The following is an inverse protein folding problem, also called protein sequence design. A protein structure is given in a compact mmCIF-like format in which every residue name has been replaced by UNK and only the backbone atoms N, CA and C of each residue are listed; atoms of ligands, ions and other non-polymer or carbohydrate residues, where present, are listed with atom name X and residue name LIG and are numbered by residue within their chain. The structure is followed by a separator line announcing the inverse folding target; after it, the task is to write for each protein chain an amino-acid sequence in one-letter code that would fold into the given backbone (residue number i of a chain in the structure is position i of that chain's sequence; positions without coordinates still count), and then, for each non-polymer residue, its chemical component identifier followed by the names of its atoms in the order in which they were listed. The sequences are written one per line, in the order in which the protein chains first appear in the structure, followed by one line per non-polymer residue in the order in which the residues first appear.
data_IF_413507503569
#
_entry.id   IF_413507503569
#
_cell.length_a   1.000
_cell.length_b   1.000
_cell.length_c   1.000
_cell.angle_alpha   90.00
_cell.angle_beta   90.00
_cell.angle_gamma   90.00
#
_symmetry.space_group_name_H-M   'P 1'
#
loop_
_entity.id
_entity.type
_entity.pdbx_description
1 polymer ?
#
# COMPACT_ATOMS: atom_id res chain seq x y z
N UNK A 1 25.22 6.16 24.71
CA UNK A 1 25.23 7.87 24.27
C UNK A 1 25.63 8.23 23.05
N UNK A 2 26.37 7.77 22.37
CA UNK A 2 27.17 8.25 20.94
C UNK A 2 25.88 7.32 20.01
N UNK A 3 25.32 6.26 20.40
CA UNK A 3 24.50 5.30 19.42
C UNK A 3 23.47 5.52 19.32
N UNK A 4 22.70 6.18 20.48
CA UNK A 4 21.44 6.44 20.54
C UNK A 4 20.94 7.90 19.47
N UNK A 5 21.88 8.87 19.70
CA UNK A 5 21.96 10.46 18.95
C UNK A 5 21.71 9.75 17.49
N UNK A 6 22.70 8.92 17.18
CA UNK A 6 22.47 8.81 15.64
C UNK A 6 21.74 8.30 15.19
N UNK A 7 20.94 7.05 15.79
CA UNK A 7 19.67 6.75 15.54
C UNK A 7 18.66 7.78 15.72
N UNK A 8 18.13 8.37 16.76
CA UNK A 8 17.50 9.43 16.87
C UNK A 8 17.88 10.05 15.52
N UNK A 9 18.75 11.13 15.06
CA UNK A 9 18.56 12.01 13.55
C UNK A 9 18.38 10.86 12.62
N UNK A 10 18.78 9.84 12.23
CA UNK A 10 18.56 9.23 10.99
C UNK A 10 16.72 9.08 10.94
N UNK A 11 15.93 8.46 12.57
CA UNK A 11 15.24 8.11 12.35
C UNK A 11 13.84 10.00 12.00
N UNK A 12 14.65 10.82 12.52
CA UNK A 12 14.04 12.06 12.29
C UNK A 12 14.36 12.51 10.94
N UNK A 13 15.32 12.66 9.88
CA UNK A 13 15.37 12.40 9.10
C UNK A 13 14.75 11.52 7.84
N UNK A 14 14.38 10.49 8.29
CA UNK A 14 13.06 9.52 7.81
C UNK A 14 11.79 9.95 7.31
N UNK A 15 11.56 10.07 8.93
CA UNK A 15 10.28 11.37 9.60
C UNK A 15 9.80 12.53 8.65
N UNK A 16 10.67 13.37 8.10
CA UNK A 16 10.34 14.35 7.23
C UNK A 16 10.77 13.98 5.93
N UNK A 17 11.61 13.07 5.66
CA UNK A 17 11.49 12.52 3.97
C UNK A 17 9.69 11.82 4.07
N UNK A 18 9.20 11.24 4.85
CA UNK A 18 8.44 10.46 4.50
C UNK A 18 6.92 11.75 4.92
N UNK A 19 7.52 12.70 5.22
CA UNK A 19 6.06 14.06 5.77
C UNK A 19 6.07 14.63 3.98
N UNK A 20 7.65 14.41 3.60
CA UNK A 20 7.01 14.88 1.87
C UNK A 20 6.67 14.47 1.22
N UNK A 21 6.46 13.18 1.12
CA UNK A 21 5.93 12.28 0.08
C UNK A 21 4.45 12.32 -0.07
N UNK A 22 3.51 12.90 0.78
CA UNK A 22 2.60 13.60 1.09
C UNK A 22 2.47 15.43 0.46
N UNK A 23 3.16 15.85 -0.05
CA UNK A 23 3.34 16.88 -0.37
C UNK A 23 2.33 17.47 -1.79
N UNK A 24 1.54 18.41 -1.71
CA UNK A 24 0.97 18.85 -2.92
C UNK A 24 2.02 19.27 -4.19
N UNK A 25 3.41 19.55 -4.00
CA UNK A 25 3.98 19.65 -4.87
C UNK A 25 4.60 17.95 -5.56
N UNK A 26 4.13 17.90 -7.37
CA UNK A 26 4.81 17.29 -7.14
C UNK A 26 6.18 16.33 -7.23
N UNK A 27 6.58 17.80 -7.55
CA UNK A 27 8.06 17.50 -7.75
C UNK A 27 8.78 17.33 -6.28
N UNK A 28 8.55 17.71 -5.01
CA UNK A 28 8.93 17.60 -3.82
C UNK A 28 8.33 16.03 -3.37
N UNK A 29 7.14 15.62 -3.93
CA UNK A 29 6.84 14.23 -3.35
C UNK A 29 7.29 12.93 -4.13
N UNK A 30 7.85 13.47 -5.68
CA UNK A 30 8.60 12.68 -6.52
C UNK A 30 9.94 12.23 -5.66
N UNK A 31 10.60 13.31 -5.53
CA UNK A 31 12.09 13.23 -4.92
C UNK A 31 11.87 12.97 -3.59
N UNK A 32 10.74 13.47 -2.67
CA UNK A 32 10.85 12.03 -1.60
C UNK A 32 10.58 10.85 -1.58
N UNK A 33 10.07 10.41 -2.45
CA UNK A 33 9.47 8.65 -2.76
C UNK A 33 10.82 8.38 -3.35
N UNK A 34 11.93 9.17 -4.26
CA UNK A 34 12.97 8.56 -4.74
C UNK A 34 14.17 8.84 -3.80
N UNK A 35 13.91 9.06 -2.60
CA UNK A 35 14.68 9.17 -1.44
C UNK A 35 14.72 7.98 -0.71
N UNK A 36 13.37 7.67 -0.39
CA UNK A 36 13.32 6.31 0.13
C UNK A 36 13.42 4.98 -0.34
N UNK A 37 13.04 5.04 -1.69
CA UNK A 37 13.43 4.23 -2.77
C UNK A 37 15.11 4.11 -2.45
N UNK A 38 15.51 4.84 -2.71
CA UNK A 38 17.38 4.96 -2.93
C UNK A 38 17.56 3.81 -1.35
N UNK A 39 16.72 4.18 -0.17
CA UNK A 39 17.36 3.72 0.83
C UNK A 39 16.80 2.39 1.18
N UNK A 40 15.75 1.79 0.65
CA UNK A 40 15.08 0.57 0.56
C UNK A 40 15.97 -0.61 -0.34
N UNK A 41 16.45 0.57 -1.54
CA UNK A 41 17.21 -0.75 -2.47
C UNK A 41 18.64 -0.51 -1.98
N UNK A 42 19.22 -0.39 -0.88
CA UNK A 42 20.27 -0.43 -0.45
C UNK A 42 20.27 -1.56 1.09
N UNK A 43 20.48 -2.66 0.85
CA UNK A 43 20.56 -3.36 2.09
C UNK A 43 21.13 -3.44 3.35
N UNK A 44 22.13 -2.57 3.35
CA UNK A 44 22.63 -1.60 3.96
C UNK A 44 21.92 -0.70 5.40
N UNK A 45 20.84 -0.28 4.45
CA UNK A 45 20.24 0.59 4.88
C UNK A 45 18.85 0.65 5.10
N UNK A 46 18.21 -0.71 4.83
CA UNK A 46 17.02 -0.99 4.36
C UNK A 46 16.42 -1.04 6.22
N UNK A 47 17.17 -1.31 6.91
CA UNK A 47 16.57 -1.09 8.25
C UNK A 47 16.65 -0.32 9.30
N UNK A 48 17.25 0.82 8.29
CA UNK A 48 16.48 2.18 9.10
C UNK A 48 15.18 2.86 8.71
N UNK A 49 14.24 2.27 7.36
CA UNK A 49 12.76 2.35 8.08
C UNK A 49 11.60 1.20 8.81
N UNK A 50 12.81 0.27 9.39
CA UNK A 50 12.05 -0.62 10.22
C UNK A 50 11.47 0.39 11.13
N UNK A 51 10.44 0.23 11.74
CA UNK A 51 9.44 1.00 12.50
C UNK A 51 8.83 2.36 11.83
N UNK A 52 9.01 2.23 10.62
CA UNK A 52 8.48 3.85 9.05
C UNK A 52 7.49 3.23 8.54
N UNK A 53 7.25 1.79 8.63
CA UNK A 53 6.57 1.15 7.52
C UNK A 53 5.39 1.73 7.21
N UNK A 54 4.26 1.73 8.81
CA UNK A 54 2.74 2.31 8.44
C UNK A 54 2.70 3.92 8.25
N UNK A 55 3.66 4.70 8.64
CA UNK A 55 3.55 5.89 8.50
C UNK A 55 4.11 6.51 6.82
N UNK A 56 4.95 5.66 6.36
CA UNK A 56 5.37 5.54 5.18
C UNK A 56 4.28 5.29 4.14
N UNK A 57 3.58 4.51 4.22
CA UNK A 57 2.56 3.47 3.69
C UNK A 57 1.19 4.32 3.54
N UNK A 58 0.85 5.09 4.46
CA UNK A 58 0.07 6.12 4.89
C UNK A 58 0.11 7.21 3.89
N UNK A 59 1.10 7.84 4.05
CA UNK A 59 1.51 8.90 3.44
C UNK A 59 1.77 8.89 1.58
N UNK A 60 1.94 7.33 1.33
CA UNK A 60 1.83 6.99 0.16
C UNK A 60 0.97 6.73 -0.69
N UNK A 61 -0.22 6.70 0.60
CA UNK A 61 -1.58 6.35 -0.04
C UNK A 61 -2.33 7.78 -0.34
N UNK A 62 -2.29 8.65 0.67
CA UNK A 62 -2.27 10.24 0.50
C UNK A 62 -2.02 10.59 -0.57
N UNK A 63 -1.00 10.42 -1.14
CA UNK A 63 -0.50 11.05 -2.18
C UNK A 63 -1.03 10.52 -3.25
N UNK A 64 -1.44 9.02 -3.45
CA UNK A 64 -1.77 8.40 -4.54
C UNK A 64 -3.75 9.49 -4.53
N UNK A 65 -3.91 9.36 -3.12
CA UNK A 65 -5.11 10.34 -3.31
C UNK A 65 -5.44 11.27 -3.71
N UNK A 66 -4.47 12.03 -3.66
CA UNK A 66 -4.13 13.69 -3.76
C UNK A 66 -4.03 13.80 -5.33
N UNK A 67 -2.83 12.84 -5.95
CA UNK A 67 -2.79 12.84 -7.12
C UNK A 67 -4.08 12.57 -8.29
N UNK A 68 -4.73 11.92 -7.58
CA UNK A 68 -6.46 10.76 -7.91
C UNK A 68 -7.48 12.39 -8.05
N UNK A 69 -7.65 12.90 -6.95
CA UNK A 69 -8.92 13.81 -6.52
C UNK A 69 -8.21 14.91 -7.01
N UNK A 70 -7.12 15.60 -6.90
CA UNK A 70 -7.09 17.01 -7.25
C UNK A 70 -6.12 17.36 -8.71
N UNK A 71 -5.14 16.82 -9.29
CA UNK A 71 -3.93 16.26 -10.03
C UNK A 71 -4.80 16.20 -11.50
N UNK A 72 -5.64 14.79 -11.51
CA UNK A 72 -6.66 14.26 -12.39
C UNK A 72 -7.33 14.91 -12.52
N UNK A 73 -8.27 15.80 -11.89
CA UNK A 73 -9.26 16.79 -12.16
C UNK A 73 -9.16 18.02 -12.84
N UNK A 74 -7.68 18.28 -12.70
CA UNK A 74 -7.32 19.12 -13.22
C UNK A 74 -6.58 19.56 -15.09
N UNK A 75 -7.97 19.83 -15.73
CA UNK A 75 -7.05 20.25 -17.28
C UNK A 75 -5.61 20.50 -17.58
N UNK A 76 -5.49 21.61 -16.93
CA UNK A 76 -4.24 22.38 -16.69
C UNK A 76 -3.19 21.65 -16.43
N UNK A 77 -2.83 20.37 -15.65
CA UNK A 77 -1.54 20.03 -15.44
C UNK A 77 -1.12 18.72 -16.67
N UNK A 78 0.07 18.84 -16.36
CA UNK A 78 0.85 17.84 -17.47
C UNK A 78 0.31 16.36 -16.53
N UNK A 79 -0.69 15.83 -17.42
CA UNK A 79 -0.84 14.67 -17.43
C UNK A 79 0.82 13.40 -17.51
N UNK A 80 1.61 13.57 -18.08
CA UNK A 80 2.98 13.04 -17.88
C UNK A 80 3.48 13.00 -16.67
N UNK A 81 3.57 14.39 -15.96
CA UNK A 81 4.11 14.43 -14.78
C UNK A 81 3.06 13.44 -13.59
N UNK A 82 1.88 13.60 -13.97
CA UNK A 82 1.25 12.88 -13.07
C UNK A 82 1.35 11.54 -13.12
N UNK A 83 1.35 10.55 -13.97
CA UNK A 83 1.52 9.65 -14.83
C UNK A 83 3.38 8.97 -14.49
N UNK A 84 4.10 10.34 -13.85
CA UNK A 84 5.37 9.61 -13.59
C UNK A 84 5.37 9.85 -11.97
N UNK A 85 4.68 10.49 -11.21
CA UNK A 85 4.89 10.64 -9.63
C UNK A 85 4.19 9.21 -9.58
N UNK A 86 2.84 8.87 -10.50
CA UNK A 86 1.74 7.70 -10.18
C UNK A 86 2.94 6.35 -10.08
N UNK A 87 3.76 6.11 -11.54
CA UNK A 87 4.50 5.24 -11.50
C UNK A 87 5.87 5.48 -10.55
N UNK A 88 6.26 6.23 -9.92
CA UNK A 88 7.63 6.17 -8.83
C UNK A 88 6.87 5.28 -7.19
N UNK A 89 5.62 5.99 -6.68
CA UNK A 89 4.88 5.18 -5.98
C UNK A 89 4.45 4.57 -6.02
N UNK A 90 4.08 3.72 -7.16
CA UNK A 90 3.76 2.00 -7.61
C UNK A 90 4.91 0.95 -7.25
N UNK A 91 5.93 1.34 -7.84
CA UNK A 91 7.62 0.89 -8.12
C UNK A 91 7.98 0.99 -6.69
N UNK A 92 8.14 2.17 -5.88
CA UNK A 92 8.54 1.71 -4.75
C UNK A 92 8.18 1.45 -3.37
N UNK A 93 6.15 1.19 -4.06
CA UNK A 93 5.78 0.25 -2.93
C UNK A 93 6.04 -1.52 -3.19
N UNK A 94 6.50 -1.63 -4.80
CA UNK A 94 6.64 -2.71 -5.29
C UNK A 94 7.75 -3.37 -4.60
N UNK A 95 9.22 -2.50 -4.41
CA UNK A 95 10.18 -2.22 -3.94
C UNK A 95 10.05 -2.72 -2.48
N UNK A 96 8.93 -2.15 -1.72
CA UNK A 96 9.24 -1.93 0.02
C UNK A 96 8.49 -3.62 -0.02
N UNK A 97 7.50 -4.06 -0.06
CA UNK A 97 6.96 -5.11 -0.45
C UNK A 97 8.10 -6.07 -0.72
N UNK A 98 9.19 -6.16 -1.30
CA UNK A 98 10.13 -7.37 -1.43
C UNK A 98 11.01 -7.39 -0.28
N UNK A 99 10.66 -6.21 0.50
CA UNK A 99 11.85 -6.82 1.18
C UNK A 99 10.97 -6.82 2.69
N UNK A 100 10.98 -8.87 3.25
CA UNK A 100 9.86 -9.52 3.90
C UNK A 100 10.10 -8.61 5.24
N UNK A 101 11.00 -8.69 5.59
CA UNK A 101 10.93 -7.89 7.25
C UNK A 101 10.19 -6.58 7.37
N UNK A 102 10.73 -5.55 6.26
CA UNK A 102 9.90 -3.91 6.75
C UNK A 102 8.34 -4.78 6.00
N UNK A 103 8.09 -5.33 4.95
CA UNK A 103 6.64 -5.40 4.46
C UNK A 103 5.80 -6.11 5.44
N UNK A 104 6.48 -7.22 6.76
CA UNK A 104 5.82 -7.89 7.50
C UNK A 104 5.33 -6.61 8.88
N UNK A 105 5.81 -5.67 8.65
CA UNK A 105 5.60 -4.32 9.57
C UNK A 105 4.16 -3.96 9.60
N UNK A 106 3.85 -4.16 8.47
CA UNK A 106 2.42 -2.98 7.95
C UNK A 106 1.60 -3.63 8.81
N UNK A 107 0.70 -2.72 9.46
CA UNK A 107 -0.71 -3.16 10.49
C UNK A 107 -1.46 -3.31 9.20
N UNK A 108 -2.41 -4.49 10.41
CA UNK A 108 -3.90 -4.37 9.47
C UNK A 108 -4.76 -4.12 9.47
N UNK A 109 -4.92 -2.36 9.75
CA UNK A 109 -5.25 -0.98 9.67
C UNK A 109 -4.72 -0.39 8.12
N UNK A 110 -3.64 -0.52 8.35
CA UNK A 110 -3.08 0.16 6.95
C UNK A 110 -2.81 -0.52 5.76
N UNK A 111 -2.75 -1.64 5.63
CA UNK A 111 -2.89 -2.74 5.06
C UNK A 111 -4.63 -2.85 4.25
N UNK A 112 -5.75 -2.71 5.19
CA UNK A 112 -6.91 -2.28 5.01
C UNK A 112 -6.74 -1.26 3.98
N UNK A 113 -6.34 -0.09 4.46
CA UNK A 113 -6.30 1.06 3.71
C UNK A 113 -5.97 0.85 2.48
N UNK A 114 -5.07 0.38 2.30
CA UNK A 114 -4.14 0.20 1.32
C UNK A 114 -4.89 -0.39 0.03
N UNK A 115 -5.21 -1.61 0.28
CA UNK A 115 -6.03 -2.60 -0.14
C UNK A 115 -6.97 -1.81 -1.15
N UNK A 116 -8.40 -1.48 -0.07
CA UNK A 116 -9.22 -0.50 -0.10
C UNK A 116 -8.77 0.31 -1.84
N UNK A 117 -7.59 1.04 -1.10
CA UNK A 117 -7.03 2.29 -1.72
C UNK A 117 -6.88 1.30 -3.66
N UNK A 118 -5.92 0.55 -3.49
CA UNK A 118 -5.22 -0.19 -5.00
C UNK A 118 -6.98 -0.83 -5.17
N UNK A 119 -7.93 -1.54 -4.83
CA UNK A 119 -9.43 -2.08 -5.92
C UNK A 119 -9.71 -1.24 -6.41
N UNK A 120 -10.37 0.23 -5.36
CA UNK A 120 -10.94 1.28 -6.17
C UNK A 120 -9.79 2.40 -7.47
N UNK A 121 -8.81 2.11 -7.18
CA UNK A 121 -7.71 2.60 -8.41
C UNK A 121 -8.24 1.38 -9.52
N UNK A 122 -8.25 0.27 -9.45
CA UNK A 122 -8.17 -0.56 -10.31
C UNK A 122 -9.51 -0.99 -11.33
N UNK A 123 -10.86 -0.41 -10.22
CA UNK A 123 -11.75 -0.29 -10.92
C UNK A 123 -12.39 1.24 -11.74
N UNK A 124 -11.43 2.16 -11.59
CA UNK A 124 -11.59 3.59 -11.93
C UNK A 124 -11.60 3.51 -13.67
N UNK A 125 -12.87 3.43 -14.19
CA UNK A 125 -12.29 4.11 -15.43
C UNK A 125 -12.20 5.74 -16.12
N UNK A 126 -11.70 5.93 -14.96
CA UNK A 126 -10.77 7.13 -15.51
C UNK A 126 -9.20 7.25 -15.44
N UNK A 127 -9.19 6.21 -15.01
CA UNK A 127 -7.45 5.18 -15.01
C UNK A 127 -7.19 4.69 -16.29
N UNK A 128 -8.51 4.25 -17.06
CA UNK A 128 -8.58 3.54 -17.95
C UNK A 128 -8.52 4.68 -18.93
N UNK A 129 -9.25 5.54 -19.30
CA UNK A 129 -8.93 7.15 -20.11
C UNK A 129 -7.68 7.32 -19.92
N UNK A 130 -6.56 7.43 -19.10
CA UNK A 130 -5.25 7.59 -19.12
C UNK A 130 -4.76 6.76 -20.45
N UNK A 131 -5.04 7.10 -21.46
CA UNK A 131 -4.37 6.54 -22.66
C UNK A 131 -2.76 6.33 -23.01
N UNK A 132 -2.38 5.97 -22.36
CA UNK A 132 -0.83 5.17 -22.56
C UNK A 132 -0.73 3.82 -21.74
N UNK A 133 -0.83 3.01 -22.22
CA UNK A 133 -1.31 1.42 -22.47
C UNK A 133 -1.86 1.03 -20.43
N UNK A 134 -2.68 -0.15 -20.33
CA UNK A 134 -2.97 -0.83 -19.12
C UNK A 134 -1.87 -1.16 -18.39
N UNK A 135 -0.92 -0.43 -18.30
CA UNK A 135 0.25 -0.46 -18.07
C UNK A 135 0.36 -0.18 -15.95
N UNK A 136 -0.50 0.75 -16.01
CA UNK A 136 -1.01 1.39 -14.67
C UNK A 136 -1.44 0.36 -14.01
N UNK A 137 -2.79 -0.24 -14.38
CA UNK A 137 -3.35 -1.44 -13.85
C UNK A 137 -2.69 -2.46 -13.63
N UNK A 138 -1.72 -3.24 -14.43
CA UNK A 138 -0.79 -4.06 -14.24
C UNK A 138 -0.14 -3.95 -13.05
N UNK A 139 0.76 -2.25 -12.81
CA UNK A 139 1.86 -2.15 -12.07
C UNK A 139 1.08 -2.43 -10.55
N UNK A 140 -0.30 -1.89 -10.46
CA UNK A 140 -1.32 -1.95 -9.42
C UNK A 140 -1.51 -3.38 -9.19
N UNK A 141 -2.04 -4.08 -9.92
CA UNK A 141 -1.90 -5.60 -10.00
C UNK A 141 -1.02 -6.38 -9.18
N UNK A 142 0.36 -5.96 -10.03
CA UNK A 142 1.65 -6.58 -9.54
C UNK A 142 1.79 -6.18 -7.88
N UNK A 143 1.61 -4.81 -7.72
CA UNK A 143 1.72 -4.12 -6.25
C UNK A 143 0.69 -4.88 -5.62
N UNK A 144 -0.68 -5.52 -5.65
CA UNK A 144 -1.66 -6.11 -5.13
C UNK A 144 -1.12 -7.46 -4.20
N UNK A 145 -0.56 -8.21 -5.76
CA UNK A 145 0.48 -9.74 -5.37
C UNK A 145 1.36 -9.77 -4.49
N UNK A 146 2.30 -8.35 -4.68
CA UNK A 146 3.23 -8.22 -3.26
C UNK A 146 2.81 -7.84 -2.22
N UNK A 147 1.99 -7.37 -2.29
CA UNK A 147 1.33 -7.03 -1.00
C UNK A 147 0.77 -8.06 0.13
N UNK A 148 -0.02 -8.97 -1.20
CA UNK A 148 -0.38 -10.46 -0.53
C UNK A 148 0.14 -11.34 -0.11
N UNK A 149 1.61 -11.67 -0.48
CA UNK A 149 2.47 -12.30 -0.69
C UNK A 149 3.76 -12.01 0.04
N UNK A 150 3.72 -11.07 0.79
CA UNK A 150 4.74 -10.54 1.30
C UNK A 150 4.89 -9.64 2.87
N UNK A 151 3.51 -9.10 3.06
CA UNK A 151 2.75 -8.70 4.27
C UNK A 151 2.62 -10.30 5.53
N UNK A 152 2.39 -9.59 6.87
CA UNK A 152 2.21 -10.35 7.51
C UNK A 152 0.61 -11.20 7.18
N UNK A 153 0.91 -12.54 7.27
CA UNK A 153 -0.26 -13.41 6.87
C UNK A 153 -1.54 -13.02 7.73
N UNK A 154 -1.07 -13.19 8.99
CA UNK A 154 -2.52 -12.78 9.95
C UNK A 154 -3.06 -11.18 9.82
N UNK A 155 -2.40 -10.73 9.76
CA UNK A 155 -2.68 -9.06 9.34
C UNK A 155 -3.45 -8.90 8.26
N UNK A 156 -3.05 -9.12 7.10
CA UNK A 156 -3.29 -9.24 5.52
C UNK A 156 -4.84 -9.88 5.38
N UNK A 157 -4.73 -10.98 6.09
CA UNK A 157 -6.38 -11.44 6.43
C UNK A 157 -7.27 -10.96 7.04
N UNK A 158 -6.94 -10.36 8.07
CA UNK A 158 -7.55 -9.64 9.19
C UNK A 158 -8.31 -8.43 8.44
N UNK A 159 -7.23 -7.83 7.64
CA UNK A 159 -7.62 -6.80 6.88
C UNK A 159 -8.36 -7.07 5.81
N UNK A 160 -8.58 -8.02 5.19
CA UNK A 160 -9.28 -8.13 3.63
C UNK A 160 -10.78 -8.91 4.27
N UNK A 161 -10.77 -9.63 5.77
CA UNK A 161 -12.33 -9.97 6.23
C UNK A 161 -12.82 -8.59 6.57
N UNK A 162 -12.18 -7.55 7.53
CA UNK A 162 -12.49 -6.29 7.59
C UNK A 162 -13.18 -5.87 6.43
N UNK A 163 -12.42 -5.36 5.38
CA UNK A 163 -12.60 -4.98 4.28
C UNK A 163 -13.95 -5.62 3.39
N UNK A 164 -14.11 -6.94 3.38
CA UNK A 164 -14.88 -7.65 2.66
C UNK A 164 -16.28 -6.67 3.33
N UNK A 165 -16.22 -7.62 4.78
CA UNK A 165 -17.75 -6.61 5.89
C UNK A 165 -17.71 -5.38 5.07
N UNK A 166 -17.09 -4.07 5.46
CA UNK A 166 -17.44 -3.29 5.30
C UNK A 166 -17.97 -3.05 3.61
N UNK A 167 -17.54 -3.42 2.47
CA UNK A 167 -18.15 -3.60 1.64
C UNK A 167 -19.55 -4.05 1.38
N UNK A 168 -19.89 -4.89 2.20
CA UNK A 168 -21.18 -5.54 2.43
C UNK A 168 -22.05 -5.03 3.08
N UNK A 169 -21.71 -4.13 4.09
CA UNK A 169 -22.93 -3.35 4.83
C UNK A 169 -22.61 -1.82 3.81
N UNK A 170 -22.19 -1.56 3.25
CA UNK A 170 -22.07 -0.43 2.17
C UNK A 170 -23.14 0.15 1.59
N UNK A 171 -23.58 0.56 1.99
CA UNK A 171 -25.47 0.89 0.99
C UNK A 171 -24.93 1.23 -0.51
N UNK A 172 -23.64 1.75 -0.89
CA UNK A 172 -23.43 2.20 -2.55
C UNK A 172 -22.02 1.64 -2.89
N UNK A 173 -21.93 0.19 -2.35
CA UNK A 173 -20.51 -0.77 -2.82
C UNK A 173 -20.86 -1.22 -4.29
N UNK A 174 -19.83 -1.18 -5.19
CA UNK A 174 -20.10 -1.91 -6.00
C UNK A 174 -19.52 -3.45 -5.98
N UNK A 175 -20.43 -4.14 -6.72
CA UNK A 175 -20.39 -5.48 -6.97
C UNK A 175 -18.94 -5.97 -7.12
N UNK A 176 -18.48 -5.61 -8.03
CA UNK A 176 -16.80 -5.59 -8.72
C UNK A 176 -16.08 -5.32 -7.70
N UNK A 177 -16.23 -4.48 -6.75
CA UNK A 177 -15.04 -4.32 -5.10
C UNK A 177 -15.49 -5.44 -4.75
N UNK A 178 -16.42 -5.92 -3.80
CA UNK A 178 -16.43 -6.86 -2.95
C UNK A 178 -15.77 -8.56 -3.72
N UNK A 179 -16.52 -8.77 -4.94
CA UNK A 179 -15.41 -9.73 -6.25
C UNK A 179 -14.00 -9.82 -5.93
N UNK A 180 -13.17 -8.63 -6.25
CA UNK A 180 -11.83 -8.63 -6.62
C UNK A 180 -11.22 -8.55 -4.99
N UNK A 181 -11.45 -8.48 -3.61
CA UNK A 181 -11.86 -8.67 -2.42
C UNK A 181 -12.13 -10.13 -1.91
N UNK A 182 -13.29 -10.66 -2.19
CA UNK A 182 -12.94 -11.87 -2.26
C UNK A 182 -11.53 -12.80 -3.43
N UNK A 183 -11.74 -12.32 -4.38
CA UNK A 183 -10.19 -13.13 -4.99
C UNK A 183 -8.88 -12.61 -4.37
N UNK A 184 -8.65 -11.42 -3.64
CA UNK A 184 -7.50 -11.77 -2.99
C UNK A 184 -7.94 -12.69 -1.68
N UNK A 185 -9.36 -12.79 -0.81
CA UNK A 185 -8.97 -14.09 0.12
C UNK A 185 -8.84 -15.10 -0.16
N UNK A 186 -9.53 -15.09 -1.86
CA UNK A 186 -9.28 -16.80 -2.09
C UNK A 186 -7.80 -17.01 -2.49
N UNK A 187 -7.10 -16.21 -3.00
CA UNK A 187 -5.25 -16.49 -3.25
C UNK A 187 -4.87 -16.80 -1.49
N UNK A 188 -5.49 -15.84 -0.89
CA UNK A 188 -5.05 -16.20 0.50
C UNK A 188 -5.27 -17.34 0.94
N UNK A 189 -6.42 -18.07 0.95
CA UNK A 189 -6.85 -18.93 1.27
C UNK A 189 -5.83 -20.55 0.87
N UNK A 190 -5.28 -20.23 -0.99
CA UNK A 190 -4.72 -20.92 -0.97
C UNK A 190 -3.21 -21.02 -1.23
N UNK A 191 -2.82 -20.28 -0.28
CA UNK A 191 -1.30 -20.31 0.53
C UNK A 191 -1.51 -20.81 1.95
N UNK A 192 -2.60 -20.29 2.06
CA UNK A 192 -3.09 -20.91 3.80
C UNK A 192 -1.75 -22.40 3.95
N UNK A 193 -1.97 -23.52 3.51
CA UNK A 193 -1.58 -24.94 3.46
C UNK A 193 -0.15 -24.59 3.73
N UNK A 194 0.65 -23.45 3.54
CA UNK A 194 2.24 -22.96 3.33
C UNK A 194 2.54 -22.50 4.47
N UNK A 195 1.50 -21.90 4.42
CA UNK A 195 1.44 -20.48 5.55
C UNK A 195 0.97 -20.61 7.11
N UNK A 196 0.78 -22.00 7.53
CA UNK A 196 -0.86 -21.99 8.28
C UNK A 196 0.42 -21.91 9.79
N UNK A 197 1.55 -22.06 10.04
CA UNK A 197 2.39 -22.02 10.92
C UNK A 197 2.82 -20.82 11.63
N UNK A 198 2.58 -19.94 10.36
CA UNK A 198 2.91 -18.63 10.84
C UNK A 198 1.88 -17.12 10.98
N UNK A 199 0.28 -18.26 10.64
CA UNK A 199 -0.91 -17.59 11.32
C UNK A 199 -1.27 -17.54 12.56
N UNK A 200 -1.53 -16.15 13.62
CA UNK A 200 -2.47 -16.53 14.80
C UNK A 200 -3.69 -17.46 14.02
N UNK A 201 -4.18 -18.24 14.40
CA UNK A 201 -5.73 -18.45 14.01
C UNK A 201 -6.61 -18.49 14.74
N UNK A 202 -6.32 -18.25 16.26
CA UNK A 202 -7.01 -17.74 17.15
C UNK A 202 -7.53 -16.36 16.74
N UNK A 203 -6.92 -15.19 16.14
CA UNK A 203 -7.04 -14.08 15.77
C UNK A 203 -8.56 -14.06 14.41
N UNK A 204 -7.56 -15.21 13.60
CA UNK A 204 -8.64 -15.27 12.18
C UNK A 204 -9.86 -15.64 12.41
N UNK A 205 -9.70 -17.15 13.59
CA UNK A 205 -11.24 -17.36 13.89
C UNK A 205 -12.26 -16.32 14.53
N UNK A 206 -11.75 -15.17 15.33
CA UNK A 206 -12.30 -14.42 16.03
C UNK A 206 -13.00 -13.79 14.70
N UNK A 207 -12.18 -13.14 13.71
CA UNK A 207 -12.09 -12.00 12.76
C UNK A 207 -13.70 -12.90 11.99
N UNK A 208 -13.45 -13.98 11.97
CA UNK A 208 -14.62 -14.97 10.47
C UNK A 208 -15.83 -15.01 11.69
N UNK A 209 -15.63 -14.86 12.80
CA UNK A 209 -17.18 -15.34 14.00
C UNK A 209 -17.10 -13.89 13.65
N UNK A 210 -16.91 -12.05 13.99
CA UNK A 210 -17.59 -11.02 13.76
C UNK A 210 -17.67 -10.95 12.03
N UNK A 211 -17.29 -11.54 11.19
CA UNK A 211 -17.41 -11.39 9.62
C UNK A 211 -19.03 -12.01 9.19
N UNK A 212 -19.26 -13.18 9.97
CA UNK A 212 -20.56 -14.08 10.42
C UNK A 212 -21.84 -13.82 10.97
N UNK A 213 -21.49 -12.73 11.62
CA UNK A 213 -23.08 -12.12 12.64
C UNK A 213 -23.42 -11.10 12.06
#
# INVERSE_FOLDING_TARGET
VHGDDMHSNTASTINFVISQVASGDINTSMQAVAQIDEVIRQEDKAEAMSGHIDQFLVATFMQLRLVYNTHMADEKQDKNEIFKLYSCIIGNMISLFQIESLAREASAGVLKDLMHGLITLMLDSRVEDLEYDQQVIRSVNVLVVKVLENSDQTNILSALLVLLQDSLLATASSPKFSELVMKCLWRMVRLLPETINSINLDRIMLDIHIFMK
#
